data_IF_792559024477
#
_entry.id   IF_792559024477
#
_cell.length_a   1.000
_cell.length_b   1.000
_cell.length_c   1.000
_cell.angle_alpha   90.00
_cell.angle_beta   90.00
_cell.angle_gamma   90.00
#
_symmetry.space_group_name_H-M   'P 1'
#
loop_
_entity.id
_entity.type
_entity.pdbx_description
1 polymer ?
#
# COMPACT_ATOMS: atom_id res chain seq x y z
N UNK A 1 12.60 0.44 -11.31
CA UNK A 1 11.85 -0.13 -9.80
C UNK A 1 12.23 -0.78 -8.94
N UNK A 2 12.42 -0.36 -7.56
CA UNK A 2 12.98 -0.81 -6.67
C UNK A 2 11.60 -1.74 -5.80
N UNK A 3 12.06 -2.59 -4.77
CA UNK A 3 11.29 -3.82 -4.08
C UNK A 3 11.19 -2.67 -2.74
N UNK A 4 10.71 -2.19 -2.18
CA UNK A 4 10.95 -2.03 -1.00
C UNK A 4 10.18 -3.04 -0.08
N UNK A 5 9.01 -4.32 -0.18
CA UNK A 5 9.25 -5.34 0.75
C UNK A 5 8.04 -5.91 -0.35
N UNK A 6 8.06 -7.05 -0.08
CA UNK A 6 7.45 -8.16 -0.21
C UNK A 6 6.12 -8.85 1.15
N UNK A 7 4.84 -8.69 0.84
CA UNK A 7 4.19 -8.99 1.82
C UNK A 7 3.19 -10.34 1.34
N UNK A 8 2.83 -11.57 2.12
CA UNK A 8 1.90 -12.20 2.02
C UNK A 8 0.17 -11.73 1.81
N UNK A 9 -0.91 -12.30 1.44
CA UNK A 9 -1.79 -11.86 1.74
C UNK A 9 -2.44 -12.73 2.72
N UNK A 10 -3.06 -12.21 4.28
CA UNK A 10 -3.09 -12.78 5.38
C UNK A 10 -4.96 -13.65 5.05
N UNK A 11 -5.31 -13.34 6.69
CA UNK A 11 -7.16 -14.22 6.69
C UNK A 11 -7.88 -12.80 5.65
N UNK A 12 -8.53 -12.69 5.74
CA UNK A 12 -9.84 -11.98 4.94
C UNK A 12 -9.68 -10.96 3.87
N UNK A 13 -8.40 -11.56 3.27
CA UNK A 13 -7.76 -10.75 2.27
C UNK A 13 -6.80 -9.37 2.53
N UNK A 14 -6.47 -9.06 4.02
CA UNK A 14 -5.60 -8.34 4.53
C UNK A 14 -4.33 -8.04 3.67
N UNK A 15 -3.92 -7.50 3.84
CA UNK A 15 -2.71 -7.14 3.48
C UNK A 15 -1.73 -6.39 5.02
N UNK A 16 -0.64 -7.10 5.41
CA UNK A 16 0.36 -5.95 6.22
C UNK A 16 0.89 -4.89 5.37
N UNK A 17 0.68 -3.98 5.54
CA UNK A 17 2.04 -2.76 5.22
C UNK A 17 2.86 -2.98 5.79
N UNK A 18 4.54 -3.50 5.21
CA UNK A 18 5.62 -3.66 6.05
C UNK A 18 5.84 -2.03 6.52
N UNK A 19 7.47 -2.28 7.74
CA UNK A 19 7.41 -1.32 8.47
C UNK A 19 7.86 -0.15 7.66
N UNK A 20 9.14 -0.61 6.53
CA UNK A 20 10.12 0.31 5.91
C UNK A 20 9.06 1.06 4.26
N UNK A 21 7.61 0.57 4.16
CA UNK A 21 6.92 1.17 3.72
C UNK A 21 5.95 2.24 4.10
N UNK A 22 5.41 1.56 5.19
CA UNK A 22 4.77 3.00 6.62
C UNK A 22 5.80 4.01 6.80
N UNK A 23 7.66 4.01 7.32
CA UNK A 23 7.89 4.96 7.65
C UNK A 23 7.97 5.77 6.22
N UNK A 24 8.56 5.03 5.15
CA UNK A 24 8.33 5.89 4.02
C UNK A 24 6.92 6.83 3.67
N UNK A 25 5.99 6.72 3.98
CA UNK A 25 4.53 7.03 3.21
C UNK A 25 4.05 7.88 4.79
N UNK A 26 5.09 7.71 5.72
CA UNK A 26 4.55 8.68 7.32
C UNK A 26 3.36 8.18 7.82
N UNK A 27 2.92 6.46 7.66
CA UNK A 27 1.52 6.10 7.71
C UNK A 27 1.58 6.03 9.48
N UNK A 28 0.54 6.45 10.55
CA UNK A 28 0.26 6.00 11.52
C UNK A 28 -1.08 5.08 11.27
N UNK A 29 -1.22 4.28 12.52
CA UNK A 29 -2.60 3.81 12.92
C UNK A 29 -3.76 4.91 13.24
N UNK A 30 -4.95 4.33 12.13
CA UNK A 30 -5.98 5.33 11.92
C UNK A 30 -5.87 5.99 10.23
N UNK A 31 -4.57 5.98 9.97
CA UNK A 31 -4.35 6.86 8.51
C UNK A 31 -5.67 6.18 7.69
N UNK A 32 -6.00 7.00 6.78
CA UNK A 32 -6.89 6.35 5.45
C UNK A 32 -5.60 6.19 4.67
N UNK A 33 -6.00 5.36 3.79
CA UNK A 33 -5.23 4.91 2.26
C UNK A 33 -6.29 4.85 1.21
N UNK A 34 -5.77 5.53 0.44
CA UNK A 34 -6.48 5.55 -1.22
C UNK A 34 -5.97 4.66 -2.05
N UNK A 35 -6.69 3.38 -2.59
CA UNK A 35 -6.40 2.61 -3.67
C UNK A 35 -6.87 3.19 -4.91
N UNK A 36 -6.08 2.78 -5.92
CA UNK A 36 -5.76 3.43 -7.04
C UNK A 36 -5.91 2.38 -7.94
N UNK A 37 -5.89 2.27 -9.71
CA UNK A 37 -5.72 1.59 -10.87
C UNK A 37 -4.63 2.72 -11.70
N UNK A 38 -3.88 2.58 -12.43
CA UNK A 38 -3.29 3.69 -13.35
C UNK A 38 -3.58 2.96 -14.52
N UNK A 39 -4.21 3.72 -15.62
CA UNK A 39 -4.13 3.24 -17.07
C UNK A 39 -3.40 2.36 -17.22
N UNK A 40 -3.57 1.54 -18.34
CA UNK A 40 -2.90 0.46 -19.11
C UNK A 40 -1.83 0.12 -17.52
N UNK A 41 -1.83 0.02 -16.67
CA UNK A 41 -0.80 -1.07 -15.65
C UNK A 41 -2.12 -2.25 -15.56
N UNK A 42 -2.41 -3.29 -16.30
CA UNK A 42 -3.05 -4.33 -15.69
C UNK A 42 -2.69 -5.55 -14.61
N UNK A 43 -3.24 -5.65 -13.84
CA UNK A 43 -2.71 -6.69 -12.57
C UNK A 43 -1.90 -5.87 -11.38
N UNK A 44 -2.13 -4.41 -11.96
CA UNK A 44 -1.35 -3.88 -10.49
C UNK A 44 -2.48 -2.72 -9.80
N UNK A 45 -2.34 -2.65 -8.32
CA UNK A 45 -2.99 -1.59 -7.53
C UNK A 45 -1.91 -0.65 -6.96
N UNK A 46 -2.26 0.22 -6.78
CA UNK A 46 -1.22 1.20 -6.39
C UNK A 46 -2.09 1.71 -5.00
N UNK A 47 -1.35 2.45 -4.03
CA UNK A 47 -1.80 3.09 -3.13
C UNK A 47 -0.93 4.13 -2.26
N UNK A 48 -1.98 4.87 -2.04
CA UNK A 48 -0.90 6.15 -1.54
C UNK A 48 -2.23 7.18 0.16
N UNK A 49 -1.22 7.68 0.95
CA UNK A 49 -1.87 8.16 2.00
C UNK A 49 -3.03 9.06 1.86
N UNK A 50 -4.17 9.28 2.22
CA UNK A 50 -4.90 10.18 1.96
C UNK A 50 -4.83 11.36 2.42
N UNK A 51 -4.85 12.61 1.53
CA UNK A 51 -4.60 14.12 1.35
C UNK A 51 -5.15 15.25 2.60
N UNK A 52 -5.87 14.54 3.76
CA UNK A 52 -6.93 15.40 4.35
C UNK A 52 -6.13 15.66 5.21
#
# INVERSE_FOLDING_TARGET
MAILATAKISRDFRVTIPKEVRDMLELDAGDELVFFTVAGSKGRVCFRKSGH
#
